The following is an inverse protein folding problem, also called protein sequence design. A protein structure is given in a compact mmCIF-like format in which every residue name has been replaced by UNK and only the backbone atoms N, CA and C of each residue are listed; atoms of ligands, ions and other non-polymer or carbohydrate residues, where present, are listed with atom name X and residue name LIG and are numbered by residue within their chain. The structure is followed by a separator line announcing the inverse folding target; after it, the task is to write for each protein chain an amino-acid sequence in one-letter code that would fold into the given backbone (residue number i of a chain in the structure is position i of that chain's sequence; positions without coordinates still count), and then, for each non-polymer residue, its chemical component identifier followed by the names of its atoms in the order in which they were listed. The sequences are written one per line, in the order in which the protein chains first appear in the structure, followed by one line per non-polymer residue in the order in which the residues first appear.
data_IF_341447746943
#
_entry.id   IF_341447746943
#
_cell.length_a   1.000
_cell.length_b   1.000
_cell.length_c   1.000
_cell.angle_alpha   90.00
_cell.angle_beta   90.00
_cell.angle_gamma   90.00
#
_symmetry.space_group_name_H-M   'P 1'
#
loop_
_entity.id
_entity.type
_entity.pdbx_description
1 polymer ?
#
# COMPACT_ATOMS: atom_id res chain seq x y z
N UNK A 1 13.96 -39.53 51.84
CA UNK A 1 14.30 -38.14 50.72
C UNK A 1 13.61 -38.55 49.62
N UNK A 2 12.50 -38.10 49.47
CA UNK A 2 12.30 -38.07 47.90
C UNK A 2 12.95 -36.73 47.28
N UNK A 3 13.58 -36.46 46.11
CA UNK A 3 13.83 -35.66 45.35
C UNK A 3 13.08 -34.71 44.44
N UNK A 4 12.75 -33.15 45.27
CA UNK A 4 12.44 -32.85 44.14
C UNK A 4 13.34 -32.04 42.93
N UNK A 5 13.07 -32.72 41.78
CA UNK A 5 13.42 -32.35 40.41
C UNK A 5 12.85 -30.35 40.24
N UNK A 6 13.61 -29.80 40.73
CA UNK A 6 13.36 -28.13 40.31
C UNK A 6 13.73 -28.20 38.65
N UNK A 7 12.72 -28.35 37.74
CA UNK A 7 13.36 -27.90 36.29
C UNK A 7 12.91 -26.81 35.82
N UNK A 8 14.01 -26.06 34.76
CA UNK A 8 13.82 -24.62 34.40
C UNK A 8 12.33 -24.26 33.80
N UNK A 9 11.48 -23.34 34.61
CA UNK A 9 10.36 -22.75 34.21
C UNK A 9 10.90 -22.06 33.28
N UNK A 10 10.68 -22.66 31.70
CA UNK A 10 11.31 -21.79 30.57
C UNK A 10 9.97 -20.29 30.33
N UNK A 11 10.33 -19.32 30.62
CA UNK A 11 9.87 -18.45 30.84
C UNK A 11 9.90 -17.83 28.94
N UNK A 12 8.11 -18.33 28.86
CA UNK A 12 7.75 -18.31 27.29
C UNK A 12 7.72 -16.31 27.04
N UNK A 13 8.77 -15.99 27.13
CA UNK A 13 8.17 -14.51 26.48
C UNK A 13 7.77 -14.22 25.28
N UNK A 14 6.49 -14.13 25.72
CA UNK A 14 5.08 -13.52 24.86
C UNK A 14 6.06 -11.93 24.37
N UNK A 15 6.94 -12.37 23.27
CA UNK A 15 7.35 -11.03 22.32
C UNK A 15 6.04 -10.30 22.23
N UNK A 16 5.79 -9.02 22.68
CA UNK A 16 4.96 -7.81 22.29
C UNK A 16 5.05 -7.90 20.60
N UNK A 17 4.05 -8.74 19.86
CA UNK A 17 3.75 -8.41 18.22
C UNK A 17 3.28 -7.01 18.71
N UNK A 18 4.42 -6.49 17.50
CA UNK A 18 4.97 -5.36 17.50
C UNK A 18 3.63 -4.66 17.23
N UNK A 19 2.69 -4.06 18.29
CA UNK A 19 1.34 -3.40 18.73
C UNK A 19 1.49 -2.72 16.98
N UNK A 20 0.10 -2.95 16.41
CA UNK A 20 -0.67 -1.89 15.47
C UNK A 20 -1.09 -1.07 16.21
N UNK A 21 -0.44 -0.07 16.98
CA UNK A 21 -0.66 1.18 17.81
C UNK A 21 -1.03 1.54 16.30
N UNK A 22 -2.47 2.31 16.53
CA UNK A 22 -2.98 3.27 14.81
C UNK A 22 -3.87 2.99 14.20
N UNK A 23 -3.75 1.29 13.84
CA UNK A 23 -5.39 0.88 13.15
C UNK A 23 -6.66 0.78 14.25
N UNK A 24 -6.81 1.27 15.24
CA UNK A 24 -7.99 1.40 16.11
C UNK A 24 -9.01 1.68 15.52
N UNK A 25 -9.60 1.02 14.27
CA UNK A 25 -10.80 1.24 13.75
C UNK A 25 -10.87 1.50 12.41
N UNK A 26 -9.44 1.02 11.66
CA UNK A 26 -10.10 1.14 10.52
C UNK A 26 -10.19 -0.05 9.39
N UNK A 27 -10.91 -0.24 8.18
CA UNK A 27 -10.78 -1.75 7.85
C UNK A 27 -9.27 -1.76 7.11
N UNK A 28 -9.15 -3.49 7.40
CA UNK A 28 -8.10 -4.09 6.50
C UNK A 28 -7.79 -3.64 5.10
N UNK A 29 -6.92 -2.55 5.06
CA UNK A 29 -6.14 -1.91 3.39
C UNK A 29 -6.03 -0.46 3.82
N UNK A 30 -6.59 0.03 5.34
CA UNK A 30 -6.16 2.00 5.13
C UNK A 30 -5.62 1.84 6.98
N UNK A 31 -5.27 2.60 6.93
CA UNK A 31 -4.73 3.75 8.05
C UNK A 31 -5.20 4.66 8.61
N UNK A 32 -5.38 4.37 10.27
CA UNK A 32 -5.61 5.78 10.69
C UNK A 32 -4.37 6.99 10.39
N UNK A 33 -5.35 8.19 9.65
CA UNK A 33 -4.40 9.48 9.79
C UNK A 33 -4.38 9.94 10.87
N UNK A 34 -3.65 9.59 11.54
CA UNK A 34 -3.48 10.78 13.05
C UNK A 34 -3.46 12.35 13.33
N UNK A 35 -3.55 13.02 12.51
CA UNK A 35 -4.07 14.03 12.41
C UNK A 35 -5.57 14.92 11.97
N UNK A 36 -6.33 13.43 11.08
CA UNK A 36 -7.34 13.77 10.74
C UNK A 36 -8.38 13.46 11.31
N UNK A 37 -7.92 11.50 11.93
CA UNK A 37 -8.50 10.70 12.64
C UNK A 37 -9.51 10.56 11.80
N UNK A 38 -9.09 10.37 9.90
CA UNK A 38 -9.96 9.03 9.14
C UNK A 38 -8.74 8.13 8.72
N UNK A 39 -9.62 7.12 8.22
CA UNK A 39 -9.17 6.46 7.84
C UNK A 39 -8.38 6.54 6.44
N UNK A 40 -7.22 6.44 5.92
CA UNK A 40 -6.93 6.45 4.97
C UNK A 40 -6.34 5.51 4.16
N UNK A 41 -6.76 5.03 2.69
CA UNK A 41 -6.21 3.91 1.78
C UNK A 41 -4.54 3.57 2.42
N UNK A 42 -4.72 2.10 2.68
CA UNK A 42 -2.81 1.80 2.53
C UNK A 42 -2.30 2.55 1.03
N UNK A 43 -1.27 3.12 1.00
CA UNK A 43 -0.50 2.84 -0.56
C UNK A 43 -0.36 1.79 -1.11
N UNK A 44 -1.42 1.28 -1.58
CA UNK A 44 -1.01 0.03 -2.73
C UNK A 44 0.84 -0.09 -2.56
N UNK A 45 1.19 -1.77 -2.56
CA UNK A 45 2.60 -1.73 -2.56
C UNK A 45 2.86 -1.98 -4.28
N UNK A 46 1.93 -2.31 -5.16
CA UNK A 46 1.86 -2.34 -6.60
C UNK A 46 1.14 -1.55 -7.03
N UNK A 47 1.20 0.16 -6.92
CA UNK A 47 0.76 0.93 -7.58
C UNK A 47 1.71 0.95 -9.19
N UNK A 48 1.13 1.16 -10.03
CA UNK A 48 1.76 0.87 -11.71
C UNK A 48 2.33 2.48 -11.56
N UNK A 49 3.70 2.38 -11.98
CA UNK A 49 4.16 4.33 -12.26
C UNK A 49 3.74 4.53 -12.99
N UNK A 50 2.74 5.66 -12.43
CA UNK A 50 2.54 7.09 -13.16
C UNK A 50 3.34 7.51 -14.83
N UNK A 51 4.69 7.13 -14.65
CA UNK A 51 5.67 7.76 -15.53
C UNK A 51 6.46 6.68 -15.53
N UNK A 52 7.15 6.46 -17.18
CA UNK A 52 7.99 5.46 -17.20
C UNK A 52 9.21 5.66 -17.89
N UNK A 53 10.44 5.67 -17.75
CA UNK A 53 11.38 5.97 -18.00
C UNK A 53 11.94 5.33 -19.32
N UNK A 54 11.76 5.05 -20.62
CA UNK A 54 12.19 4.09 -21.85
C UNK A 54 13.57 3.96 -21.88
N UNK A 55 13.88 2.90 -22.34
CA UNK A 55 15.44 2.85 -22.69
C UNK A 55 16.65 2.95 -23.48
N UNK A 56 15.27 4.52 -24.08
CA UNK A 56 16.18 5.70 -25.68
C UNK A 56 16.51 6.71 -24.56
N UNK A 57 15.99 6.67 -23.21
CA UNK A 57 16.58 7.58 -22.37
C UNK A 57 16.29 7.48 -20.87
N UNK A 58 17.16 6.92 -20.44
CA UNK A 58 16.44 6.64 -18.63
C UNK A 58 16.37 7.43 -17.48
N UNK A 59 16.65 8.98 -17.94
CA UNK A 59 16.87 10.02 -17.42
C UNK A 59 15.88 10.51 -17.33
N UNK A 60 14.78 10.71 -18.78
CA UNK A 60 13.91 11.28 -18.85
C UNK A 60 12.82 10.34 -19.17
N UNK A 61 11.64 10.65 -17.88
CA UNK A 61 10.47 9.94 -17.84
C UNK A 61 9.55 10.17 -18.97
N UNK A 62 8.63 9.83 -19.54
CA UNK A 62 7.66 9.45 -20.28
C UNK A 62 6.49 9.08 -20.04
N UNK A 63 5.28 9.68 -20.40
CA UNK A 63 3.77 9.06 -20.95
C UNK A 63 3.66 8.52 -21.87
N UNK A 64 2.91 7.20 -22.12
CA UNK A 64 2.58 6.93 -23.44
C UNK A 64 3.76 7.01 -24.10
N UNK A 65 5.30 7.41 -24.32
CA UNK A 65 5.99 7.72 -25.00
C UNK A 65 5.95 9.10 -25.11
N UNK A 66 5.95 9.73 -24.31
CA UNK A 66 5.86 11.47 -25.00
C UNK A 66 7.13 12.07 -23.70
N UNK A 67 8.08 12.06 -23.78
CA UNK A 67 9.16 12.90 -23.07
C UNK A 67 8.53 13.82 -22.15
N UNK A 68 8.68 14.08 -21.03
CA UNK A 68 8.35 14.84 -19.93
C UNK A 68 9.32 15.95 -19.58
N UNK A 69 9.71 16.59 -20.51
CA UNK A 69 10.90 17.83 -20.38
C UNK A 69 10.44 18.50 -21.71
N UNK A 70 10.73 20.16 -21.48
CA UNK A 70 10.58 21.36 -21.96
C UNK A 70 9.16 21.50 -22.05
N UNK A 71 9.17 21.34 -23.76
CA UNK A 71 7.83 22.02 -24.00
C UNK A 71 6.82 21.11 -23.57
N UNK A 72 6.99 19.60 -23.76
CA UNK A 72 5.87 18.24 -23.24
C UNK A 72 5.36 18.46 -21.80
N UNK A 73 6.23 18.99 -20.87
CA UNK A 73 6.59 18.44 -19.73
C UNK A 73 4.86 19.05 -19.00
N UNK A 74 4.05 20.21 -19.36
CA UNK A 74 2.48 20.81 -19.35
C UNK A 74 1.67 19.49 -19.86
N UNK A 75 1.91 19.05 -20.88
CA UNK A 75 1.30 17.80 -21.18
C UNK A 75 1.06 16.64 -20.49
N UNK A 76 2.29 16.36 -20.16
CA UNK A 76 2.76 15.01 -19.51
C UNK A 76 1.76 15.09 -17.95
N UNK A 77 1.63 15.94 -17.62
CA UNK A 77 1.16 16.19 -16.00
C UNK A 77 -0.35 15.75 -16.81
N UNK A 78 -1.06 16.73 -17.64
CA UNK A 78 -2.02 16.56 -17.58
C UNK A 78 -2.79 15.26 -17.68
N UNK A 79 -1.91 14.33 -18.39
CA UNK A 79 -1.56 12.83 -18.98
C UNK A 79 -1.82 12.02 -17.82
N UNK A 80 -0.85 12.45 -16.81
CA UNK A 80 -0.77 11.54 -15.48
C UNK A 80 -1.83 11.93 -14.77
N UNK A 81 -2.35 13.17 -14.74
CA UNK A 81 -3.72 13.34 -13.93
C UNK A 81 -5.11 12.59 -14.32
N UNK A 82 -4.99 12.35 -15.71
CA UNK A 82 -5.69 11.98 -16.64
C UNK A 82 -6.01 10.28 -15.85
N UNK A 83 -4.68 9.34 -16.37
CA UNK A 83 -4.43 8.34 -15.43
C UNK A 83 -4.69 8.18 -14.20
N UNK A 84 -4.43 9.01 -13.16
CA UNK A 84 -4.44 9.19 -11.99
C UNK A 84 -6.09 9.10 -11.90
N UNK A 85 -7.01 9.99 -12.49
CA UNK A 85 -8.62 10.23 -12.45
C UNK A 85 -9.35 8.70 -13.07
N UNK A 86 -8.56 8.67 -13.95
CA UNK A 86 -9.03 7.08 -14.20
C UNK A 86 -9.58 5.71 -13.07
N UNK A 87 -8.76 5.98 -12.10
CA UNK A 87 -9.01 5.23 -11.41
C UNK A 87 -8.10 3.22 -11.24
N UNK A 88 -8.75 2.82 -10.29
CA UNK A 88 -8.35 1.18 -10.51
C UNK A 88 -9.19 0.48 -11.04
N UNK A 89 -8.88 -0.09 -12.17
CA UNK A 89 -9.63 -0.97 -12.93
C UNK A 89 -10.78 -1.31 -12.34
N UNK A 90 -11.89 -1.64 -12.59
CA UNK A 90 -13.08 -2.41 -11.63
C UNK A 90 -13.12 -3.69 -11.20
N UNK A 91 -12.76 -4.16 -10.20
CA UNK A 91 -12.40 -5.44 -9.47
C UNK A 91 -13.45 -6.20 -10.25
N UNK A 92 -13.75 -7.30 -10.42
CA UNK A 92 -14.83 -8.25 -11.02
C UNK A 92 -15.38 -8.58 -9.45
N UNK A 93 -16.41 -8.72 -8.92
CA UNK A 93 -16.98 -9.52 -7.86
C UNK A 93 -16.81 -10.98 -8.27
N UNK A 94 -16.08 -11.81 -7.63
CA UNK A 94 -16.06 -13.08 -7.95
C UNK A 94 -17.08 -14.09 -7.11
N UNK A 95 -17.33 -13.33 -6.14
CA UNK A 95 -18.12 -13.95 -4.96
C UNK A 95 -19.63 -13.77 -5.04
N UNK A 96 -20.50 -14.82 -5.04
CA UNK A 96 -22.13 -14.54 -5.21
C UNK A 96 -22.12 -14.97 -3.64
N UNK A 97 -22.34 -13.84 -3.23
CA UNK A 97 -23.01 -14.18 -1.60
C UNK A 97 -24.56 -14.79 -1.60
N UNK A 98 -24.10 -15.94 -1.16
CA UNK A 98 -25.41 -16.33 -0.80
C UNK A 98 -26.15 -16.03 0.62
N UNK A 99 -26.80 -15.09 0.88
CA UNK A 99 -27.53 -14.97 2.13
C UNK A 99 -28.16 -16.24 2.72
N UNK A 100 -28.36 -16.65 3.79
CA UNK A 100 -29.29 -18.30 4.32
C UNK A 100 -30.64 -17.66 4.21
#
# INVERSE_FOLDING_TARGET
MVAAAAGPMAALHVMPEPSAALAQGCQGGEENDQFTMTCVPFMVPNSPPLFQTTAANPDVPEIQGIPCIGHNAGGCLGLAEDEAAAGPPAQPRSTISASP
#
